data_IF_733111110527
#
_entry.id   IF_733111110527
#
_cell.length_a   1.000
_cell.length_b   1.000
_cell.length_c   1.000
_cell.angle_alpha   90.00
_cell.angle_beta   90.00
_cell.angle_gamma   90.00
#
_symmetry.space_group_name_H-M   'P 1'
#
loop_
_entity.id
_entity.type
_entity.pdbx_description
1 polymer ?
#
# COMPACT_ATOMS: atom_id res chain seq x y z
N UNK A 1 23.79 -2.44 -8.46
CA UNK A 1 23.75 -1.21 -7.78
C UNK A 1 22.04 -0.57 -7.47
N UNK A 2 21.77 -1.22 -6.65
CA UNK A 2 20.26 -0.80 -6.39
C UNK A 2 19.57 0.86 -5.80
N UNK A 3 19.25 1.46 -6.26
CA UNK A 3 19.03 2.62 -5.70
C UNK A 3 17.55 2.97 -5.07
N UNK A 4 17.54 2.79 -3.86
CA UNK A 4 16.91 3.32 -3.06
C UNK A 4 16.69 4.54 -2.73
N UNK A 5 15.56 4.99 -2.32
CA UNK A 5 15.88 6.25 -1.85
C UNK A 5 14.50 6.23 -0.80
N UNK A 6 15.12 7.59 0.29
CA UNK A 6 13.86 7.54 1.67
C UNK A 6 12.74 8.35 1.11
N UNK A 7 11.43 7.92 1.05
CA UNK A 7 10.16 8.56 0.89
C UNK A 7 9.53 8.79 1.85
N UNK A 8 8.40 10.12 2.28
CA UNK A 8 7.83 9.62 3.48
C UNK A 8 6.34 9.32 2.54
N UNK A 9 5.48 8.72 3.84
CA UNK A 9 4.27 8.05 3.81
C UNK A 9 3.49 8.60 4.08
N UNK A 10 2.36 9.17 3.12
CA UNK A 10 1.51 10.36 3.54
C UNK A 10 0.79 10.23 4.18
N UNK A 11 -0.10 8.32 4.70
CA UNK A 11 -0.90 8.02 5.84
C UNK A 11 -0.10 8.27 6.98
N UNK A 12 0.89 7.92 7.32
CA UNK A 12 1.69 7.87 8.68
C UNK A 12 2.56 9.28 8.88
N UNK A 13 3.35 9.40 8.18
CA UNK A 13 3.96 10.31 8.12
C UNK A 13 5.63 9.69 8.23
N UNK A 14 5.78 8.40 8.29
CA UNK A 14 7.16 7.80 8.72
C UNK A 14 7.87 7.36 7.09
N UNK A 15 9.29 7.74 7.60
CA UNK A 15 10.15 7.98 5.77
C UNK A 15 10.14 6.10 6.14
N UNK A 16 10.66 5.77 4.51
CA UNK A 16 10.40 4.48 4.25
C UNK A 16 11.59 4.34 3.04
N UNK A 17 11.85 3.42 2.99
CA UNK A 17 12.18 3.34 1.56
C UNK A 17 11.71 2.63 0.82
N UNK A 18 11.99 3.48 -0.69
CA UNK A 18 11.17 3.36 -1.88
C UNK A 18 12.20 3.52 -3.12
N UNK A 19 12.44 2.11 -4.22
CA UNK A 19 13.22 2.82 -4.87
C UNK A 19 12.41 1.80 -6.41
N UNK A 20 13.41 2.48 -7.47
CA UNK A 20 13.23 1.84 -8.96
C UNK A 20 13.07 0.11 -9.21
N UNK A 21 13.81 -0.10 -8.52
CA UNK A 21 14.54 -1.55 -8.70
C UNK A 21 13.76 -2.43 -7.63
N UNK A 22 13.59 -2.02 -6.21
CA UNK A 22 13.39 -2.52 -4.91
C UNK A 22 11.79 -1.99 -4.79
N UNK A 23 11.59 -1.44 -5.22
CA UNK A 23 10.00 -0.68 -4.27
C UNK A 23 9.28 -1.96 -3.83
N UNK A 24 8.36 -1.81 -2.54
CA UNK A 24 7.91 -3.31 -2.15
C UNK A 24 6.73 -2.75 -2.33
N UNK A 25 6.00 -2.23 -3.37
CA UNK A 25 4.89 -2.54 -4.26
C UNK A 25 5.24 -3.62 -4.83
N UNK A 26 5.86 -4.36 -5.02
CA UNK A 26 5.69 -5.47 -6.20
C UNK A 26 6.01 -6.65 -5.25
N UNK A 27 6.08 -6.17 -4.18
CA UNK A 27 6.79 -7.53 -3.21
C UNK A 27 4.94 -7.49 -2.49
N UNK A 28 4.31 -6.72 -1.82
CA UNK A 28 3.26 -6.42 -1.49
C UNK A 28 2.15 -7.08 -2.36
N UNK A 29 1.51 -8.37 -2.03
CA UNK A 29 0.08 -9.22 -2.83
C UNK A 29 -1.08 -7.59 -2.98
N UNK A 30 -1.19 -7.00 -3.95
CA UNK A 30 -2.19 -5.75 -3.74
C UNK A 30 -3.11 -6.00 -5.17
N UNK A 31 -4.52 -6.30 -4.58
CA UNK A 31 -5.37 -6.55 -6.29
C UNK A 31 -5.53 -4.96 -6.68
N UNK A 32 -5.64 -5.18 -7.84
CA UNK A 32 -6.11 -3.45 -8.80
C UNK A 32 -7.42 -2.64 -8.18
N UNK A 33 -8.40 -3.49 -7.33
CA UNK A 33 -9.42 -2.64 -6.92
C UNK A 33 -8.95 -1.87 -5.49
N UNK A 34 -7.81 -2.79 -4.68
CA UNK A 34 -7.47 -2.15 -3.66
C UNK A 34 -6.85 -1.01 -3.90
N UNK A 35 -5.57 -1.34 -5.33
CA UNK A 35 -4.88 -0.40 -5.16
C UNK A 35 -5.30 0.79 -6.14
N UNK A 36 -6.53 0.48 -6.47
CA UNK A 36 -7.39 1.93 -7.44
C UNK A 36 -7.61 2.76 -6.26
N UNK A 37 -8.35 1.76 -4.74
CA UNK A 37 -8.83 2.95 -3.93
C UNK A 37 -7.82 3.35 -3.24
N UNK A 38 -6.42 2.80 -3.19
CA UNK A 38 -5.30 3.72 -2.15
C UNK A 38 -5.11 4.71 -3.11
N UNK A 39 -4.51 4.62 -4.82
CA UNK A 39 -4.43 5.67 -5.24
C UNK A 39 -5.95 6.89 -5.89
N UNK A 40 -6.69 6.72 -5.51
CA UNK A 40 -8.33 7.81 -4.97
C UNK A 40 -8.25 8.43 -3.85
N UNK A 41 -7.43 7.90 -2.66
CA UNK A 41 -7.30 8.03 -1.20
C UNK A 41 -6.04 8.87 -1.14
N UNK A 42 -4.79 8.41 -1.53
CA UNK A 42 -3.14 8.99 -1.62
C UNK A 42 -2.71 9.35 -2.76
N UNK A 43 -2.36 10.51 -2.72
CA UNK A 43 -1.89 10.76 -4.63
C UNK A 43 -0.24 10.66 -4.33
N UNK A 44 0.75 10.13 -3.28
CA UNK A 44 1.80 9.92 -3.13
C UNK A 44 2.14 8.61 -2.21
N UNK A 45 3.53 8.05 -1.94
CA UNK A 45 3.24 6.33 -1.95
C UNK A 45 3.16 6.92 -0.40
N UNK A 46 2.29 5.16 0.22
CA UNK A 46 2.01 4.83 1.29
C UNK A 46 3.09 3.84 2.00
N UNK A 47 3.13 3.47 2.91
CA UNK A 47 5.03 2.34 3.86
C UNK A 47 3.98 1.01 3.39
N UNK A 48 4.97 0.39 3.48
CA UNK A 48 4.38 -1.38 3.45
C UNK A 48 3.19 -1.63 4.47
N UNK A 49 3.94 -0.97 5.62
CA UNK A 49 3.02 -1.29 7.15
C UNK A 49 1.40 -0.84 6.84
N UNK A 50 1.54 0.44 6.39
CA UNK A 50 0.29 1.43 5.67
C UNK A 50 -0.48 0.65 4.50
N UNK A 51 0.38 0.02 3.64
CA UNK A 51 -0.41 -0.52 2.73
C UNK A 51 -1.22 -2.06 2.98
N UNK A 52 0.06 -2.89 3.73
CA UNK A 52 -0.61 -3.78 4.40
C UNK A 52 -1.90 -3.70 5.29
N UNK A 53 -1.97 -2.90 6.18
CA UNK A 53 -3.15 -2.59 6.42
C UNK A 53 -4.64 -2.05 6.11
N UNK A 54 -4.38 -0.91 4.92
CA UNK A 54 -4.82 -1.19 3.99
C UNK A 54 -5.75 -2.16 3.07
N UNK A 55 -4.81 -2.69 2.30
CA UNK A 55 -5.09 -3.99 1.74
C UNK A 55 -5.72 -5.10 2.69
N UNK A 56 -5.80 -5.48 3.84
CA UNK A 56 -6.94 -5.77 4.82
C UNK A 56 -5.94 -7.18 5.28
N UNK A 57 -4.51 -7.41 5.20
CA UNK A 57 -3.97 -8.39 5.51
C UNK A 57 -4.17 -9.00 6.57
N UNK A 58 -4.96 -8.59 7.63
CA UNK A 58 -5.87 -8.59 8.63
C UNK A 58 -6.96 -10.39 7.87
N UNK A 59 -7.29 -11.24 7.96
CA UNK A 59 -8.23 -11.58 7.82
C UNK A 59 -9.51 -11.09 8.60
N UNK A 60 -10.04 -10.26 7.68
CA UNK A 60 -11.02 -10.13 7.93
C UNK A 60 -12.46 -10.31 7.26
N UNK A 61 -13.44 -11.32 7.66
CA UNK A 61 -14.29 -11.46 7.17
C UNK A 61 -15.50 -10.81 6.51
N UNK A 62 -15.12 -9.41 6.70
CA UNK A 62 -16.40 -8.66 6.99
C UNK A 62 -16.49 -8.01 5.50
N UNK A 63 -16.00 -8.35 4.21
CA UNK A 63 -17.01 -7.93 3.41
C UNK A 63 -17.96 -9.06 3.54
N UNK A 64 -18.82 -8.83 3.68
CA UNK A 64 -20.68 -9.44 3.88
C UNK A 64 -21.23 -8.85 3.45
N UNK A 65 -20.83 -7.87 2.72
CA UNK A 65 -22.08 -6.58 2.31
C UNK A 65 -22.01 -6.51 0.87
N UNK A 66 -22.76 -7.63 0.47
CA UNK A 66 -24.19 -7.67 -1.08
C UNK A 66 -25.70 -7.86 -0.36
N UNK A 67 -26.32 -6.34 -0.38
CA UNK A 67 -27.38 -6.75 -0.17
C UNK A 67 -27.52 -6.38 -1.83
N UNK A 68 -28.51 -7.44 -2.47
CA UNK A 68 -29.59 -8.00 -3.76
C UNK A 68 -29.05 -6.57 -5.25
#
# INVERSE_FOLDING_TARGET
MTRTYPKQCERCNRVFECGLSRCWCKDVPVSDIQYDSIAKRYDDCVCPTCLAELTGNHSDPSVSIFPD
#
